data_IF_513984072884
#
_entry.id   IF_513984072884
#
_cell.length_a   1.000
_cell.length_b   1.000
_cell.length_c   1.000
_cell.angle_alpha   90.00
_cell.angle_beta   90.00
_cell.angle_gamma   90.00
#
_symmetry.space_group_name_H-M   'P 1'
#
loop_
_entity.id
_entity.type
_entity.pdbx_description
1 polymer ?
#
# COMPACT_ATOMS: atom_id res chain seq x y z
N UNK A 1 -22.49 1.36 19.04
CA UNK A 1 -21.53 2.57 18.95
C UNK A 1 -20.04 1.86 18.76
N UNK A 2 -19.57 1.30 16.95
CA UNK A 2 -18.14 0.77 17.91
C UNK A 2 -17.15 0.59 18.28
N UNK A 3 -16.38 -0.05 18.69
CA UNK A 3 -14.49 0.33 18.88
C UNK A 3 -14.33 1.45 18.13
N UNK A 4 -14.23 1.23 17.20
CA UNK A 4 -13.52 1.87 16.05
C UNK A 4 -14.44 3.61 16.49
N UNK A 5 -15.27 4.12 16.66
CA UNK A 5 -15.77 5.33 17.00
C UNK A 5 -14.67 5.96 18.21
N UNK A 6 -14.82 4.84 19.52
CA UNK A 6 -14.03 5.10 20.81
C UNK A 6 -12.42 5.13 20.47
N UNK A 7 -11.72 5.08 19.61
CA UNK A 7 -10.62 5.15 19.31
C UNK A 7 -9.77 6.12 18.44
N UNK A 8 -10.47 6.54 17.47
CA UNK A 8 -10.82 8.22 16.70
C UNK A 8 -9.94 7.47 15.73
N UNK A 9 -10.42 6.45 14.95
CA UNK A 9 -9.92 6.11 13.82
C UNK A 9 -10.18 6.84 12.88
N UNK A 10 -11.18 7.54 12.90
CA UNK A 10 -11.73 8.69 11.53
C UNK A 10 -10.04 9.33 11.56
N UNK A 11 -9.68 10.20 12.50
CA UNK A 11 -8.96 11.36 12.80
C UNK A 11 -7.59 10.74 12.59
N UNK A 12 -6.93 9.32 12.95
CA UNK A 12 -5.78 8.73 12.57
C UNK A 12 -5.71 8.69 10.90
N UNK A 13 -6.89 8.19 10.59
CA UNK A 13 -7.04 7.81 9.18
C UNK A 13 -7.02 8.73 8.41
N UNK A 14 -7.48 10.17 8.95
CA UNK A 14 -7.22 11.61 8.06
C UNK A 14 -5.98 12.03 8.77
N UNK A 15 -5.08 11.98 9.61
CA UNK A 15 -3.92 12.14 10.12
C UNK A 15 -2.69 11.65 8.80
N UNK A 16 -2.79 9.69 8.81
CA UNK A 16 -2.04 9.22 8.14
C UNK A 16 -2.43 9.57 6.36
N UNK A 17 -3.01 10.00 6.08
CA UNK A 17 -3.39 10.24 4.57
C UNK A 17 -3.05 11.59 4.15
N UNK A 18 -2.51 12.61 4.75
CA UNK A 18 -2.16 13.87 4.68
C UNK A 18 -1.09 13.69 5.09
N UNK A 19 -0.11 12.90 5.79
CA UNK A 19 1.14 12.27 5.31
C UNK A 19 1.47 11.67 4.70
N UNK A 20 0.64 10.22 3.49
CA UNK A 20 1.00 9.94 2.93
C UNK A 20 0.85 10.70 1.59
N UNK A 21 0.18 12.06 0.94
CA UNK A 21 0.10 12.89 0.50
C UNK A 21 1.71 13.57 0.75
N UNK A 22 2.24 13.54 1.41
CA UNK A 22 3.20 14.85 1.80
C UNK A 22 4.19 13.85 1.34
N UNK A 23 4.27 12.57 1.31
CA UNK A 23 5.02 11.52 0.95
C UNK A 23 5.30 11.07 -0.59
N UNK A 24 4.02 11.42 -1.30
CA UNK A 24 3.74 10.81 -2.60
C UNK A 24 4.88 11.97 -3.17
N UNK A 25 5.08 12.83 -3.16
CA UNK A 25 5.78 13.98 -3.84
C UNK A 25 7.23 13.37 -4.08
N UNK A 26 8.34 13.31 -3.24
CA UNK A 26 9.73 12.98 -3.48
C UNK A 26 9.32 11.68 -3.86
N UNK A 27 8.00 10.96 -3.65
CA UNK A 27 8.16 9.25 -3.74
C UNK A 27 7.60 9.10 -5.32
N UNK A 28 7.09 10.29 -6.28
CA UNK A 28 7.22 10.18 -7.48
C UNK A 28 8.61 9.93 -8.42
N UNK A 29 8.94 11.14 -7.71
CA UNK A 29 11.35 10.98 -7.92
C UNK A 29 11.43 9.39 -8.20
N UNK A 30 11.29 9.20 -6.73
CA UNK A 30 11.63 8.06 -6.70
C UNK A 30 11.11 6.88 -7.80
N UNK A 31 9.84 6.83 -8.16
CA UNK A 31 9.17 6.11 -8.41
C UNK A 31 10.01 5.83 -10.28
N UNK A 32 9.82 7.17 -10.60
CA UNK A 32 10.54 7.42 -12.14
C UNK A 32 11.71 7.52 -12.19
N UNK A 33 12.63 7.65 -11.64
CA UNK A 33 13.90 7.40 -11.41
C UNK A 33 14.25 5.95 -11.40
N UNK A 34 13.34 5.50 -10.53
CA UNK A 34 13.54 4.17 -10.68
C UNK A 34 13.12 2.96 -12.16
N UNK A 35 12.25 3.58 -12.63
CA UNK A 35 11.65 3.00 -13.94
C UNK A 35 12.70 3.73 -14.93
N UNK A 36 13.28 4.40 -14.88
CA UNK A 36 14.34 5.13 -15.99
C UNK A 36 15.41 4.40 -15.54
N UNK A 37 15.76 3.79 -14.62
CA UNK A 37 16.82 2.82 -14.77
C UNK A 37 16.77 1.45 -14.65
N UNK A 38 15.25 1.25 -14.64
CA UNK A 38 15.39 -0.44 -15.40
C UNK A 38 14.66 -0.24 -16.50
N UNK A 39 14.88 1.00 -17.00
CA UNK A 39 14.28 1.03 -18.52
C UNK A 39 12.67 0.19 -18.96
N UNK A 40 11.94 0.61 -18.22
CA UNK A 40 10.48 0.68 -17.98
C UNK A 40 9.77 1.47 -18.71
N UNK A 41 8.87 1.21 -19.93
CA UNK A 41 8.57 1.98 -20.61
C UNK A 41 6.89 2.31 -19.41
N UNK A 42 6.97 3.80 -20.43
CA UNK A 42 5.45 4.24 -19.99
C UNK A 42 3.87 3.37 -19.96
N UNK A 43 4.33 2.78 -20.95
CA UNK A 43 2.65 1.60 -21.21
C UNK A 43 3.28 0.20 -20.63
N UNK A 44 4.09 -0.14 -19.95
CA UNK A 44 4.21 -0.93 -19.20
C UNK A 44 4.05 -0.71 -17.63
N UNK A 45 4.12 0.39 -17.35
CA UNK A 45 3.35 1.10 -16.10
C UNK A 45 2.43 1.27 -16.22
N UNK A 46 1.46 1.55 -16.87
CA UNK A 46 0.30 1.94 -16.61
C UNK A 46 -0.44 0.84 -17.10
N UNK A 47 0.24 -0.28 -17.50
CA UNK A 47 -0.73 -1.99 -17.42
C UNK A 47 0.06 -2.76 -15.67
N UNK A 48 0.97 -2.48 -15.38
CA UNK A 48 0.96 -2.54 -13.78
C UNK A 48 0.30 -1.71 -13.10
N UNK A 49 -0.41 -0.31 -13.04
CA UNK A 49 -1.31 0.56 -12.67
C UNK A 49 -2.95 -0.25 -12.61
N UNK A 50 -3.42 -0.36 -13.96
CA UNK A 50 -4.26 -1.05 -14.59
C UNK A 50 -4.77 -2.64 -13.86
N UNK A 51 -3.53 -3.73 -13.73
CA UNK A 51 -3.50 -4.95 -12.79
C UNK A 51 -3.35 -4.64 -11.63
N UNK A 52 -2.95 -3.55 -10.49
CA UNK A 52 -3.04 -3.59 -8.81
C UNK A 52 -4.45 -3.51 -9.14
N UNK A 53 -5.41 -2.58 -9.49
CA UNK A 53 -6.39 -1.98 -9.09
C UNK A 53 -6.45 -0.25 -8.41
N UNK A 54 -4.69 0.07 -8.74
CA UNK A 54 -3.95 1.64 -8.17
C UNK A 54 -4.79 2.47 -9.12
N UNK A 55 -5.89 2.89 -8.31
CA UNK A 55 -7.00 4.44 -9.42
C UNK A 55 -5.50 5.48 -8.66
N UNK A 56 -4.51 5.82 -10.32
CA UNK A 56 -4.35 6.91 -10.16
C UNK A 56 -4.54 8.02 -11.44
N UNK A 57 -5.20 9.07 -10.70
CA UNK A 57 -5.88 9.89 -11.61
C UNK A 57 -4.99 10.21 -12.73
N UNK A 58 -5.86 10.25 -14.01
CA UNK A 58 -4.93 10.56 -15.27
C UNK A 58 -3.65 11.70 -14.98
N UNK A 59 -4.08 12.96 -14.79
CA UNK A 59 -2.83 13.92 -14.49
C UNK A 59 -1.98 13.28 -13.83
N UNK A 60 -1.74 12.43 -12.89
CA UNK A 60 -0.64 11.99 -11.81
C UNK A 60 0.25 11.05 -12.65
N UNK A 61 -0.24 10.11 -13.62
CA UNK A 61 0.21 9.34 -14.81
C UNK A 61 0.79 10.25 -16.14
N UNK A 62 0.29 10.91 -16.58
CA UNK A 62 1.30 12.22 -17.13
C UNK A 62 1.74 12.43 -16.55
N UNK A 63 1.94 12.92 -15.19
CA UNK A 63 3.46 13.09 -14.24
C UNK A 63 4.55 12.39 -14.66
N UNK A 64 3.97 10.68 -14.20
CA UNK A 64 5.02 9.81 -14.42
C UNK A 64 5.71 9.56 -15.70
N UNK A 65 4.73 9.83 -16.71
CA UNK A 65 5.12 9.34 -18.21
C UNK A 65 6.45 10.76 -18.47
N UNK A 66 5.78 11.84 -18.54
CA UNK A 66 6.64 13.02 -18.66
C UNK A 66 8.25 12.90 -17.88
N UNK A 67 8.45 12.51 -16.81
CA UNK A 67 9.16 12.03 -15.53
C UNK A 67 10.35 11.26 -16.15
N UNK A 68 9.51 10.28 -16.75
CA UNK A 68 10.31 8.97 -17.64
C UNK A 68 11.38 9.20 -18.84
N UNK A 69 10.13 10.25 -19.62
CA UNK A 69 10.76 11.19 -20.76
C UNK A 69 12.16 11.69 -20.54
N UNK A 70 11.79 12.19 -19.17
CA UNK A 70 13.10 13.83 -19.34
C UNK A 70 14.55 12.69 -18.31
N UNK A 71 13.93 11.77 -17.39
CA UNK A 71 15.46 11.45 -16.57
C UNK A 71 16.45 10.47 -17.40
N UNK A 72 16.53 10.56 -19.12
CA UNK A 72 17.47 9.74 -19.54
C UNK A 72 19.04 10.09 -19.29
N UNK A 73 19.38 11.26 -18.46
CA UNK A 73 20.42 11.68 -18.59
C UNK A 73 21.15 11.96 -17.25
N UNK A 74 20.15 12.23 -15.76
CA UNK A 74 20.55 12.40 -14.52
C UNK A 74 20.00 11.86 -12.79
N UNK A 75 20.22 10.39 -13.98
CA UNK A 75 18.50 9.39 -13.09
C UNK A 75 19.16 9.01 -11.78
N UNK A 76 20.61 9.00 -11.38
CA UNK A 76 20.93 8.31 -9.96
C UNK A 76 21.16 8.97 -8.70
N UNK A 77 21.53 10.96 -9.13
CA UNK A 77 21.39 11.79 -8.36
C UNK A 77 20.48 12.18 -7.44
N UNK A 78 19.37 12.42 -8.86
CA UNK A 78 17.87 12.43 -8.01
C UNK A 78 17.41 11.49 -7.81
N UNK A 79 17.58 10.09 -7.87
CA UNK A 79 17.59 8.95 -7.01
C UNK A 79 17.28 8.59 -5.41
N UNK A 80 18.99 9.34 -5.18
CA UNK A 80 19.34 9.74 -3.58
C UNK A 80 18.48 11.01 -3.23
N UNK A 81 18.22 11.89 -4.02
CA UNK A 81 17.61 13.03 -3.16
C UNK A 81 16.05 13.18 -2.89
N UNK A 82 15.48 12.01 -3.74
CA UNK A 82 14.15 11.43 -3.85
C UNK A 82 13.99 10.48 -2.41
N UNK A 83 15.05 9.90 -2.49
CA UNK A 83 14.67 8.38 -0.89
C UNK A 83 14.85 9.73 0.22
N UNK A 84 16.18 11.02 0.02
CA UNK A 84 16.37 11.70 1.19
C UNK A 84 14.95 12.13 1.88
N UNK A 85 14.29 12.87 0.44
CA UNK A 85 12.89 13.55 0.78
C UNK A 85 11.82 12.90 0.88
N UNK A 86 11.77 11.49 0.96
CA UNK A 86 10.84 10.37 1.55
C UNK A 86 10.91 10.29 2.71
N UNK A 87 11.93 9.66 3.30
CA UNK A 87 12.10 9.25 4.33
C UNK A 87 11.32 9.96 5.37
N UNK A 88 11.70 11.45 5.83
CA UNK A 88 11.04 12.41 6.73
C UNK A 88 9.09 12.15 6.46
N UNK A 89 8.96 11.95 5.64
CA UNK A 89 7.30 12.08 5.97
C UNK A 89 6.93 10.98 5.84
N UNK A 90 7.42 9.86 5.56
CA UNK A 90 6.92 8.45 4.69
C UNK A 90 7.22 7.78 6.56
N UNK A 91 8.46 8.61 7.16
CA UNK A 91 8.27 7.75 8.46
C UNK A 91 7.38 8.47 9.70
N UNK A 92 7.41 9.89 9.19
CA UNK A 92 5.93 10.21 9.86
C UNK A 92 4.41 9.70 9.66
N UNK A 93 4.55 9.11 8.70
CA UNK A 93 2.86 8.39 8.36
C UNK A 93 2.93 7.09 8.84
N UNK A 94 3.79 6.67 9.21
CA UNK A 94 4.28 5.12 9.98
C UNK A 94 4.38 5.48 10.93
N UNK A 95 4.97 6.71 12.09
CA UNK A 95 4.93 6.94 13.17
C UNK A 95 3.37 6.87 13.17
N UNK A 96 2.78 7.70 12.76
CA UNK A 96 1.06 8.08 13.05
C UNK A 96 0.49 6.60 12.99
N UNK A 97 0.52 5.96 11.90
CA UNK A 97 0.17 4.21 12.08
C UNK A 97 0.41 3.13 13.38
N UNK A 98 1.72 3.33 13.73
CA UNK A 98 1.95 2.95 14.87
C UNK A 98 1.03 3.39 16.07
N UNK A 99 0.61 4.83 16.41
CA UNK A 99 -0.04 4.98 17.39
C UNK A 99 -1.22 4.41 17.62
N UNK A 100 -1.73 4.51 16.16
CA UNK A 100 -2.97 4.12 15.62
C UNK A 100 -3.57 2.55 15.93
N UNK A 101 -2.75 2.38 15.30
CA UNK A 101 -2.62 0.67 15.69
C UNK A 101 -1.95 0.15 17.77
N UNK A 102 -1.33 0.95 17.95
CA UNK A 102 -0.95 0.77 19.41
C UNK A 102 -2.28 1.02 20.35
N UNK A 103 -3.16 1.83 19.84
CA UNK A 103 -4.71 2.90 20.21
C UNK A 103 -5.60 1.78 20.23
N UNK A 104 -5.63 1.15 19.07
CA UNK A 104 -6.65 -0.26 18.50
C UNK A 104 -6.34 -1.33 19.46
N UNK A 105 -4.74 -1.54 20.02
CA UNK A 105 -4.73 -2.88 20.92
C UNK A 105 -4.61 -2.45 22.60
N UNK A 106 -4.88 -1.14 22.29
CA UNK A 106 -5.23 -0.47 23.91
C UNK A 106 -3.19 -0.92 24.51
N UNK A 107 -2.53 -1.14 23.60
CA UNK A 107 -1.05 -1.22 24.16
C UNK A 107 -0.25 0.12 24.48
N UNK A 108 0.47 0.45 25.50
CA UNK A 108 1.62 1.91 25.53
C UNK A 108 2.41 1.66 24.71
N UNK A 109 3.16 2.55 23.73
CA UNK A 109 4.66 2.26 23.59
C UNK A 109 5.70 2.03 24.44
N UNK A 110 6.48 1.18 24.34
CA UNK A 110 7.13 0.82 25.10
C UNK A 110 8.42 1.30 24.40
N UNK A 111 8.81 1.72 23.27
CA UNK A 111 9.98 1.83 22.51
C UNK A 111 10.04 3.39 23.09
N UNK A 112 11.79 3.40 22.96
CA UNK A 112 12.17 4.78 23.22
C UNK A 112 11.98 6.04 21.74
N UNK A 113 11.84 6.78 21.77
CA UNK A 113 11.55 7.47 20.65
C UNK A 113 12.54 7.17 19.12
N UNK A 114 13.99 7.45 19.20
CA UNK A 114 14.66 6.47 18.06
C UNK A 114 14.56 5.43 17.92
N UNK A 115 14.12 3.94 18.96
CA UNK A 115 13.60 3.05 18.45
C UNK A 115 12.73 2.67 17.59
N UNK A 116 11.77 3.83 17.62
CA UNK A 116 10.52 4.07 17.18
C UNK A 116 10.50 4.99 15.58
N UNK A 117 11.61 5.70 15.81
CA UNK A 117 12.08 6.45 14.19
C UNK A 117 12.69 5.40 13.58
N UNK A 118 13.95 4.32 14.13
CA UNK A 118 14.18 3.34 12.81
C UNK A 118 13.24 2.60 12.75
N UNK A 119 12.31 2.01 13.39
CA UNK A 119 11.26 1.00 12.66
C UNK A 119 10.60 1.78 12.01
N UNK A 120 9.72 2.91 12.08
CA UNK A 120 9.39 3.48 11.09
C UNK A 120 10.09 3.43 9.66
N UNK A 121 11.17 3.77 9.48
CA UNK A 121 12.47 4.25 8.52
C UNK A 121 12.56 2.19 8.07
N UNK A 122 12.48 1.86 8.78
CA UNK A 122 12.82 0.05 8.04
C UNK A 122 11.79 0.07 7.86
N UNK A 123 10.21 0.09 8.06
CA UNK A 123 9.12 -0.12 7.93
C UNK A 123 8.72 0.36 6.20
N UNK A 124 8.59 1.71 6.31
CA UNK A 124 8.83 3.04 4.96
C UNK A 124 9.96 1.62 3.97
N UNK A 125 11.01 1.94 4.37
CA UNK A 125 11.84 0.74 3.49
C UNK A 125 11.50 -0.69 2.86
N UNK A 126 10.86 -1.39 3.66
CA UNK A 126 10.53 -2.74 3.72
C UNK A 126 9.46 -2.58 2.68
N UNK A 127 8.50 -1.65 3.05
CA UNK A 127 6.74 -1.63 2.07
C UNK A 127 7.32 -0.59 0.82
N UNK A 128 8.77 -0.51 0.29
CA UNK A 128 9.13 0.15 -0.94
C UNK A 128 9.67 -1.05 -1.40
N UNK A 129 10.56 -1.85 -0.67
CA UNK A 129 10.77 -2.91 -1.56
C UNK A 129 10.40 -3.84 -1.78
N UNK A 130 8.90 -3.81 -1.11
CA UNK A 130 8.25 -5.19 -1.10
C UNK A 130 7.18 -4.36 -2.62
N UNK A 131 7.06 -2.72 -2.77
CA UNK A 131 6.35 -2.80 -3.98
C UNK A 131 7.24 -2.55 -5.32
N UNK A 132 8.31 -2.46 -5.03
CA UNK A 132 9.33 -2.76 -6.78
C UNK A 132 9.51 -4.35 -6.78
N UNK A 133 9.46 -4.89 -5.96
CA UNK A 133 9.65 -6.49 -6.08
C UNK A 133 8.01 -6.84 -7.06
N UNK A 134 6.86 -6.47 -6.25
CA UNK A 134 5.42 -6.89 -6.86
C UNK A 134 5.18 -6.50 -8.29
N UNK A 135 6.03 -5.02 -8.61
CA UNK A 135 6.34 -4.56 -9.74
C UNK A 135 6.89 -5.43 -10.60
N UNK A 136 8.42 -5.86 -10.51
CA UNK A 136 8.79 -6.74 -10.79
C UNK A 136 8.33 -7.81 -11.47
N UNK A 137 7.70 -8.21 -10.43
CA UNK A 137 7.31 -9.70 -10.55
C UNK A 137 5.28 -9.80 -11.75
N UNK A 138 5.24 -8.15 -11.69
CA UNK A 138 4.15 -8.18 -12.99
C UNK A 138 4.99 -8.05 -14.41
N UNK A 139 5.93 -6.74 -13.89
CA UNK A 139 6.60 -6.78 -15.73
C UNK A 139 7.54 -7.65 -16.63
N UNK A 140 8.00 -8.40 -14.86
CA UNK A 140 8.74 -9.72 -15.87
C UNK A 140 7.69 -10.43 -16.05
N UNK A 141 6.78 -10.77 -15.64
CA UNK A 141 5.72 -12.05 -15.65
C UNK A 141 5.47 -12.20 -17.42
N UNK A 142 5.35 -11.74 -18.51
CA UNK A 142 5.34 -11.22 -19.82
C UNK A 142 6.47 -12.05 -20.71
N UNK A 143 7.70 -11.87 -19.86
CA UNK A 143 8.84 -12.32 -20.34
C UNK A 143 9.07 -13.45 -19.92
N UNK A 144 9.30 -14.02 -19.11
CA UNK A 144 8.98 -15.30 -18.36
C UNK A 144 8.12 -16.19 -19.22
N UNK A 145 7.15 -15.79 -19.82
CA UNK A 145 5.93 -16.05 -20.43
C UNK A 145 6.20 -16.35 -21.64
N UNK A 146 6.91 -15.49 -22.38
CA UNK A 146 7.58 -15.56 -23.77
C UNK A 146 8.29 -16.60 -23.66
N UNK A 147 9.32 -16.86 -22.94
CA UNK A 147 10.66 -17.63 -22.68
C UNK A 147 10.01 -19.25 -21.97
N UNK A 148 8.83 -19.25 -21.70
CA UNK A 148 7.87 -20.61 -21.09
C UNK A 148 7.73 -21.07 -22.46
N UNK A 149 6.83 -20.83 -22.96
CA UNK A 149 6.08 -20.60 -24.44
C UNK A 149 6.81 -21.24 -25.34
N UNK A 150 8.12 -20.18 -25.87
CA UNK A 150 9.35 -20.68 -26.80
C UNK A 150 9.82 -22.30 -26.39
N UNK A 151 9.91 -22.10 -25.93
CA UNK A 151 10.95 -23.31 -24.67
C UNK A 151 9.86 -24.79 -24.74
N UNK A 152 8.62 -25.23 -24.31
CA UNK A 152 7.92 -26.07 -23.46
C UNK A 152 6.41 -25.94 -24.18
N UNK A 153 6.87 -25.47 -25.28
CA UNK A 153 4.96 -25.72 -26.39
C UNK A 153 3.67 -25.57 -25.69
N UNK A 154 3.59 -24.81 -24.92
CA UNK A 154 2.65 -24.77 -23.97
C UNK A 154 1.32 -24.53 -24.81
N UNK A 155 0.15 -25.25 -24.87
CA UNK A 155 -1.05 -25.07 -25.29
C UNK A 155 -1.94 -24.25 -25.22
N UNK A 156 -2.50 -23.38 -26.26
CA UNK A 156 -2.81 -21.82 -26.23
C UNK A 156 -4.34 -21.60 -25.13
N UNK A 157 -4.92 -22.77 -24.82
CA UNK A 157 -6.35 -22.91 -24.28
C UNK A 157 -6.69 -22.47 -22.88
N UNK A 158 -5.14 -22.48 -22.32
CA UNK A 158 -4.80 -22.60 -20.89
C UNK A 158 -4.90 -20.74 -20.47
N UNK A 159 -5.66 -20.04 -19.76
CA UNK A 159 -5.07 -18.84 -19.14
C UNK A 159 -3.81 -19.15 -18.55
N UNK A 160 -2.78 -18.66 -19.60
CA UNK A 160 -1.57 -18.95 -19.13
C UNK A 160 -1.25 -19.10 -17.47
N UNK A 161 -0.58 -19.95 -17.04
CA UNK A 161 -0.10 -20.18 -15.67
C UNK A 161 0.52 -18.85 -15.09
N UNK A 162 0.90 -18.04 -16.15
CA UNK A 162 1.53 -17.06 -15.72
C UNK A 162 0.43 -15.64 -14.97
N UNK A 163 -0.39 -15.50 -16.07
CA UNK A 163 -1.85 -14.28 -15.86
C UNK A 163 -2.60 -14.85 -14.47
N UNK A 164 -2.47 -16.31 -13.92
CA UNK A 164 -2.88 -16.69 -12.95
C UNK A 164 -2.05 -16.38 -11.93
N UNK A 165 -0.50 -16.94 -12.11
CA UNK A 165 0.79 -16.32 -10.87
C UNK A 165 0.56 -14.99 -10.97
N UNK A 166 0.22 -14.33 -11.65
CA UNK A 166 0.37 -12.70 -11.51
C UNK A 166 -0.89 -12.25 -10.78
N UNK A 167 -1.91 -12.40 -10.71
CA UNK A 167 -2.54 -12.36 -10.44
C UNK A 167 -2.99 -12.57 -8.77
N UNK A 168 -2.47 -13.65 -8.58
CA UNK A 168 -2.29 -14.72 -6.85
C UNK A 168 -1.38 -13.91 -6.30
N UNK A 169 -0.04 -13.91 -6.87
CA UNK A 169 1.38 -13.32 -6.50
C UNK A 169 1.03 -12.15 -6.32
N UNK A 170 0.19 -11.05 -6.93
CA UNK A 170 -0.30 -9.43 -6.20
C UNK A 170 -1.12 -9.35 -4.67
N UNK A 171 -1.95 -10.46 -4.81
CA UNK A 171 -3.13 -10.43 -3.90
C UNK A 171 -1.82 -11.21 -2.89
N UNK A 172 -1.45 -11.81 -2.49
CA UNK A 172 -0.45 -12.65 -1.61
C UNK A 172 0.50 -11.74 -1.34
N UNK A 173 1.09 -10.80 -2.26
CA UNK A 173 1.71 -9.74 -1.57
C UNK A 173 1.52 -8.92 -1.15
N UNK A 174 0.16 -8.48 -1.49
CA UNK A 174 -0.52 -6.92 -0.43
C UNK A 174 -1.12 -8.13 0.84
N UNK A 175 -1.49 -9.37 1.05
CA UNK A 175 -1.74 -9.75 2.05
C UNK A 175 -0.49 -9.88 2.75
N UNK A 176 0.53 -10.28 2.86
CA UNK A 176 1.91 -10.44 3.17
C UNK A 176 2.29 -8.73 4.09
N UNK A 177 2.35 -7.78 2.99
CA UNK A 177 2.46 -6.51 3.07
C UNK A 177 1.77 -6.36 4.97
N UNK A 178 0.61 -6.31 4.40
CA UNK A 178 -0.85 -5.66 5.88
C UNK A 178 -0.42 -6.87 6.89
N UNK A 179 -0.02 -8.09 6.80
CA UNK A 179 0.28 -8.69 7.97
C UNK A 179 1.77 -8.65 8.30
N UNK A 180 3.00 -8.26 7.56
CA UNK A 180 4.09 -7.82 8.63
C UNK A 180 3.64 -6.35 9.06
N UNK A 181 2.96 -5.19 8.58
CA UNK A 181 2.46 -4.02 9.29
C UNK A 181 1.84 -4.39 10.63
N UNK A 182 1.09 -5.32 10.42
CA UNK A 182 0.30 -6.08 11.83
C UNK A 182 0.76 -6.48 12.91
N UNK A 183 2.06 -7.42 12.38
CA UNK A 183 2.45 -7.75 13.28
C UNK A 183 4.15 -7.29 13.27
N UNK A 184 4.62 -6.03 12.98
CA UNK A 184 5.72 -4.96 13.56
C UNK A 184 5.16 -4.06 13.86
N UNK A 185 4.51 -4.05 13.80
CA UNK A 185 3.81 -2.19 14.12
C UNK A 185 3.73 -2.40 16.12
N UNK A 186 2.64 -3.42 16.22
CA UNK A 186 1.92 -2.71 17.53
C UNK A 186 2.54 -3.28 18.40
N UNK A 187 3.02 -2.83 19.38
CA UNK A 187 4.03 -2.89 20.71
C UNK A 187 3.47 -4.20 21.52
N UNK A 188 2.93 -5.07 20.81
CA UNK A 188 2.52 -6.22 21.25
C UNK A 188 2.76 -7.55 20.38
N UNK A 189 3.46 -8.41 21.28
CA UNK A 189 3.57 -9.53 20.41
C UNK A 189 2.60 -10.62 19.77
N UNK A 190 2.69 -10.92 18.61
CA UNK A 190 1.40 -11.80 18.32
C UNK A 190 2.06 -13.11 16.85
N UNK A 191 1.73 -13.92 16.73
CA UNK A 191 1.68 -14.47 15.88
C UNK A 191 1.02 -14.45 14.69
N UNK A 192 1.87 -14.68 13.42
CA UNK A 192 1.30 -14.60 11.83
C UNK A 192 -0.47 -15.08 11.74
N UNK A 193 -0.94 -16.18 12.82
CA UNK A 193 -2.08 -16.26 12.46
C UNK A 193 -3.05 -15.52 13.36
N UNK A 194 -2.81 -14.87 14.21
CA UNK A 194 -3.35 -13.54 15.08
C UNK A 194 -3.80 -12.12 13.68
N UNK A 195 -2.63 -12.12 12.96
CA UNK A 195 -2.79 -10.93 12.07
C UNK A 195 -3.63 -11.23 10.95
N UNK A 196 -3.49 -12.97 10.44
CA UNK A 196 -4.06 -12.79 8.43
C UNK A 196 -5.51 -12.26 8.93
N UNK A 197 -6.24 -12.54 10.16
CA UNK A 197 -8.24 -12.31 9.69
C UNK A 197 -7.88 -10.66 9.95
N UNK A 198 -7.25 -9.70 10.19
CA UNK A 198 -7.05 -7.96 9.78
C UNK A 198 -6.54 -8.37 8.58
N UNK A 199 -5.80 -8.64 8.06
CA UNK A 199 -4.90 -8.11 6.37
C UNK A 199 -5.97 -8.95 5.68
N UNK A 200 -6.86 -10.26 6.01
CA UNK A 200 -7.85 -10.49 5.22
C UNK A 200 -9.60 -9.62 4.86
N UNK A 201 -9.49 -8.84 6.01
CA UNK A 201 -10.77 -7.61 5.93
C UNK A 201 -10.27 -6.83 4.99
N UNK A 202 -8.82 -6.15 5.28
CA UNK A 202 -8.09 -4.94 4.70
C UNK A 202 -8.43 -4.88 3.49
N UNK A 203 -7.57 -6.30 2.87
CA UNK A 203 -7.59 -6.48 2.08
C UNK A 203 -9.26 -6.80 0.67
N UNK A 204 -9.97 -7.21 1.64
CA UNK A 204 -11.49 -7.39 1.33
C UNK A 204 -11.67 -5.89 0.88
N UNK A 205 -11.97 -4.88 2.52
CA UNK A 205 -12.51 -3.85 2.18
C UNK A 205 -11.55 -2.64 1.17
N UNK A 206 -10.34 -2.61 0.85
CA UNK A 206 -9.69 -1.95 0.08
C UNK A 206 -9.85 -2.45 -1.66
N UNK A 207 -10.29 -4.03 -1.67
CA UNK A 207 -10.61 -3.91 -3.04
C UNK A 207 -12.20 -3.30 -3.42
N UNK A 208 -13.03 -3.69 -2.44
CA UNK A 208 -14.00 -3.16 -2.58
C UNK A 208 -13.99 -1.91 -2.92
N UNK A 209 -13.29 -0.50 -2.11
CA UNK A 209 -13.16 0.58 -2.78
C UNK A 209 -12.50 0.75 -3.48
N UNK A 210 -11.51 0.39 -3.97
CA UNK A 210 -10.65 0.33 -5.74
C UNK A 210 -12.06 0.22 -6.91
N UNK A 211 -12.50 -0.92 -6.67
CA UNK A 211 -13.61 -1.33 -7.51
C UNK A 211 -14.95 -0.51 -7.52
N UNK A 212 -15.39 0.31 -6.16
CA UNK A 212 -16.60 1.40 -6.29
C UNK A 212 -15.76 2.72 -6.85
N UNK A 213 -14.39 3.48 -6.82
CA UNK A 213 -13.69 4.32 -7.38
C UNK A 213 -14.02 4.13 -8.44
N UNK A 214 -13.60 3.21 -9.42
CA UNK A 214 -13.29 2.73 -11.00
C UNK A 214 -14.61 2.58 -11.12
N UNK A 215 -15.85 2.45 -10.90
CA UNK A 215 -17.31 2.84 -11.10
C UNK A 215 -17.37 4.25 -11.32
N UNK A 216 -17.03 4.86 -10.02
CA UNK A 216 -17.03 6.57 -10.04
C UNK A 216 -16.79 7.12 -10.69
N UNK A 217 -15.56 6.99 -11.06
CA UNK A 217 -14.44 7.78 -11.98
C UNK A 217 -14.80 7.23 -13.90
N UNK A 218 -15.08 6.24 -13.60
CA UNK A 218 -15.74 5.97 -15.57
C UNK A 218 -16.82 6.53 -15.62
N UNK A 219 -18.52 6.48 -14.46
CA UNK A 219 -19.40 6.96 -14.60
C UNK A 219 -19.52 8.43 -14.43
N UNK A 220 -18.80 9.28 -14.18
CA UNK A 220 -18.74 10.96 -14.62
C UNK A 220 -17.71 11.25 -15.38
N UNK A 221 -18.46 11.17 -16.44
CA UNK A 221 -17.00 11.64 -17.44
C UNK A 221 -17.07 13.11 -17.87
N UNK A 222 -17.79 14.17 -17.18
CA UNK A 222 -17.61 15.29 -16.63
C UNK A 222 -16.37 15.58 -15.92
N UNK A 223 -15.95 14.99 -14.95
CA UNK A 223 -14.77 14.96 -14.26
C UNK A 223 -13.69 15.73 -14.98
N UNK A 224 -13.48 15.37 -16.19
CA UNK A 224 -11.98 15.81 -16.61
C UNK A 224 -12.16 17.01 -17.38
N UNK A 225 -13.33 17.62 -17.22
CA UNK A 225 -13.50 19.33 -17.69
C UNK A 225 -13.40 20.54 -16.74
N UNK A 226 -14.02 19.72 -15.75
CA UNK A 226 -13.79 20.89 -14.33
C UNK A 226 -12.93 20.82 -13.39
N UNK A 227 -12.64 19.10 -12.96
CA UNK A 227 -11.87 18.75 -12.00
C UNK A 227 -9.90 18.84 -12.53
N UNK A 228 -9.62 20.32 -12.60
CA UNK A 228 -8.08 20.23 -12.78
C UNK A 228 -7.01 19.93 -11.33
N UNK A 229 -6.36 20.50 -11.10
CA UNK A 229 -5.14 19.55 -10.56
C UNK A 229 -5.58 19.46 -9.36
N UNK A 230 -6.76 20.47 -8.62
CA UNK A 230 -7.27 20.47 -7.69
C UNK A 230 -8.54 18.95 -7.19
N UNK A 231 -8.67 18.42 -8.53
CA UNK A 231 -9.25 17.30 -8.44
C UNK A 231 -8.56 15.74 -7.94
N UNK A 232 -7.73 16.41 -8.57
CA UNK A 232 -6.50 15.13 -8.91
C UNK A 232 -6.13 14.86 -6.86
N UNK A 233 -5.76 16.11 -6.23
CA UNK A 233 -5.53 16.33 -4.90
C UNK A 233 -6.42 15.50 -4.04
N UNK A 234 -7.75 16.30 -4.35
CA UNK A 234 -9.37 15.48 -3.39
C UNK A 234 -9.28 13.78 -3.60
N UNK A 235 -8.83 13.73 -4.72
CA UNK A 235 -9.28 11.97 -5.08
C UNK A 235 -8.12 11.05 -4.57
N UNK A 236 -6.85 11.75 -4.45
CA UNK A 236 -5.58 11.62 -3.73
C UNK A 236 -5.52 11.25 -2.05
N UNK A 237 -6.11 12.53 -1.44
CA UNK A 237 -6.11 12.71 -0.40
C UNK A 237 -7.88 11.55 0.45
N UNK A 238 -8.80 11.78 -0.82
CA UNK A 238 -9.73 10.73 -0.45
C UNK A 238 -9.63 8.99 -0.38
N UNK A 239 -9.13 9.18 -1.09
CA UNK A 239 -8.44 7.44 -1.56
C UNK A 239 -7.48 7.16 -0.78
N UNK A 240 -6.22 7.40 -0.06
CA UNK A 240 -5.02 7.52 1.17
C UNK A 240 -6.18 7.67 2.30
N UNK A 241 -7.31 8.35 2.39
CA UNK A 241 -8.07 8.28 3.74
C UNK A 241 -8.80 6.56 4.02
N UNK A 242 -9.17 6.86 3.01
CA UNK A 242 -10.15 5.40 2.99
C UNK A 242 -9.05 4.13 2.78
N UNK A 243 -8.19 4.09 2.01
CA UNK A 243 -6.47 2.92 2.82
C UNK A 243 -6.33 3.19 3.97
N UNK A 244 -6.27 3.90 4.60
CA UNK A 244 -5.55 4.27 5.84
C UNK A 244 -7.03 4.05 7.05
N UNK A 245 -8.58 4.42 7.09
CA UNK A 245 -8.97 3.64 7.42
C UNK A 245 -9.67 2.61 7.48
N UNK A 246 -9.21 1.60 6.28
CA UNK A 246 -9.64 0.22 6.10
C UNK A 246 -8.19 -0.26 6.92
N UNK A 247 -7.21 -0.11 6.57
CA UNK A 247 -6.39 -0.59 7.83
C UNK A 247 -6.13 -0.80 8.71
N UNK A 248 -6.96 0.43 9.67
CA UNK A 248 -7.28 0.65 10.79
C UNK A 248 -8.35 -0.04 11.32
N UNK A 249 -9.14 -0.56 10.44
CA UNK A 249 -10.63 -1.43 10.69
C UNK A 249 -10.13 -2.76 10.58
N UNK A 250 -8.69 -3.03 10.03
CA UNK A 250 -8.26 -4.74 10.04
C UNK A 250 -7.41 -4.93 11.36
N UNK A 251 -6.88 -3.49 11.55
CA UNK A 251 -6.21 -3.70 12.79
C UNK A 251 -6.67 -3.93 14.20
N UNK A 252 -7.96 -2.95 14.31
CA UNK A 252 -9.31 -3.32 15.35
C UNK A 252 -9.52 -4.74 15.20
N UNK A 253 -9.87 -5.40 14.08
CA UNK A 253 -10.20 -6.58 14.12
C UNK A 253 -9.42 -7.62 14.78
N UNK A 254 -8.12 -7.56 14.53
CA UNK A 254 -7.38 -8.67 15.02
C UNK A 254 -7.14 -7.97 16.40
N UNK A 255 -7.03 -6.88 17.02
CA UNK A 255 -7.23 -6.76 18.57
C UNK A 255 -8.63 -7.02 19.13
N UNK A 256 -9.44 -7.03 18.55
CA UNK A 256 -10.36 -7.63 19.44
C UNK A 256 -10.37 -9.45 19.14
N UNK A 257 -9.97 -9.84 18.33
CA UNK A 257 -9.62 -11.38 18.82
C UNK A 257 -8.28 -11.74 19.28
N UNK A 258 -7.58 -11.04 19.44
CA UNK A 258 -6.10 -10.98 20.38
C UNK A 258 -6.93 -10.81 22.22
N UNK A 259 -7.52 -10.04 22.46
CA UNK A 259 -8.13 -9.26 23.47
C UNK A 259 -9.30 -10.81 23.99
N UNK A 260 -9.79 -11.66 22.65
CA UNK A 260 -10.45 -12.72 23.12
C UNK A 260 -9.65 -14.23 23.62
N UNK A 261 -8.31 -13.79 22.88
CA UNK A 261 -8.02 -14.84 22.98
C UNK A 261 -6.78 -15.32 24.08
N UNK A 262 -6.73 -14.04 24.34
CA UNK A 262 -5.50 -13.79 26.03
C UNK A 262 -6.24 -13.48 26.79
N UNK A 263 -7.31 -12.74 26.67
CA UNK A 263 -8.24 -13.01 27.79
C UNK A 263 -9.30 -13.64 28.14
N UNK A 264 -9.20 -14.84 28.53
CA UNK A 264 -9.66 -15.50 29.26
C UNK A 264 -10.46 -15.09 30.17
N UNK A 265 -12.06 -15.61 31.03
CA UNK A 265 -12.50 -14.81 31.82
C UNK A 265 -12.09 -15.39 33.07
N UNK A 266 -11.94 -14.49 34.34
CA UNK A 266 -11.81 -15.16 35.17
C UNK A 266 -12.54 -15.93 35.41
N UNK A 267 -12.15 -17.20 36.08
CA UNK A 267 -12.17 -18.31 36.42
C UNK A 267 -12.83 -17.83 37.57
N UNK A 268 -14.91 -18.61 37.29
CA UNK A 268 -15.34 -18.88 38.87
C UNK A 268 -14.96 -19.38 39.82
N UNK A 269 -13.82 -18.89 40.59
CA UNK A 269 -13.77 -19.58 41.91
C UNK A 269 -14.47 -19.24 43.07
N UNK A 270 -15.60 -20.15 42.78
CA UNK A 270 -16.91 -20.82 43.93
C UNK A 270 -15.95 -21.60 44.71
#
# INVERSE_FOLDING_TARGET
MSAAYRHDCTDAAAAMAFDFVFAIFPGILILTTMLGLMHISPEDFNLVIEDLGIIVPGHFITIVEDNIKYLSSSSQSLFFIGILGVIWPASASMSTTMTALNRAYGAQEQRSFWQRRILSIVLVVGVGVSLVFLFNLIVFSEQIEGWLRSKWDFPRLFPSAVAQLRRTGGLVGAVVVAACIYRLIPAVRQSWLDVLPGSLLFFSLWTFIASGFRYYITGFSYYNVVAGALGAVIIILLSAYLVAFTLLLGGELNAVLYRRRYRSPPGDKT
#
